data_IF_092352569798
#
_entry.id   IF_092352569798
#
_cell.length_a   1.000
_cell.length_b   1.000
_cell.length_c   1.000
_cell.angle_alpha   90.00
_cell.angle_beta   90.00
_cell.angle_gamma   90.00
#
_symmetry.space_group_name_H-M   'P 1'
#
loop_
_entity.id
_entity.type
_entity.pdbx_description
1 polymer ?
#
# COMPACT_ATOMS: atom_id res chain seq x y z
N UNK A 1 32.50 -36.85 -42.94
CA UNK A 1 30.78 -37.12 -43.44
C UNK A 1 30.22 -36.85 -41.86
N UNK A 2 31.20 -37.81 -41.12
CA UNK A 2 30.16 -37.51 -39.41
C UNK A 2 30.25 -36.46 -38.57
N UNK A 3 31.40 -35.87 -38.66
CA UNK A 3 32.03 -34.84 -37.70
C UNK A 3 31.29 -33.58 -37.72
N UNK A 4 31.18 -33.15 -39.09
CA UNK A 4 30.66 -31.95 -39.18
C UNK A 4 28.79 -31.80 -39.10
N UNK A 5 28.29 -33.34 -39.02
CA UNK A 5 26.60 -33.42 -38.82
C UNK A 5 26.62 -33.46 -37.66
N UNK A 6 27.64 -33.71 -36.47
CA UNK A 6 27.47 -33.31 -35.33
C UNK A 6 27.83 -32.02 -34.80
N UNK A 7 28.79 -31.33 -35.27
CA UNK A 7 29.56 -30.11 -35.43
C UNK A 7 27.96 -28.98 -35.30
N UNK A 8 27.42 -29.39 -36.74
CA UNK A 8 25.87 -28.58 -36.87
C UNK A 8 24.86 -28.81 -35.92
N UNK A 9 24.93 -30.12 -35.53
CA UNK A 9 23.91 -30.12 -34.48
C UNK A 9 23.96 -29.72 -33.39
N UNK A 10 25.46 -29.73 -32.74
CA UNK A 10 25.46 -28.77 -31.70
C UNK A 10 25.43 -27.13 -31.72
N UNK A 11 25.34 -26.72 -33.12
CA UNK A 11 25.39 -25.89 -33.28
C UNK A 11 23.48 -25.13 -33.52
N UNK A 12 23.38 -26.01 -33.75
CA UNK A 12 21.74 -25.70 -33.77
C UNK A 12 21.16 -25.85 -32.10
N UNK A 13 21.46 -26.29 -31.37
CA UNK A 13 20.88 -26.68 -30.49
C UNK A 13 21.70 -25.71 -29.05
N UNK A 14 22.24 -24.70 -29.26
CA UNK A 14 22.85 -23.23 -28.99
C UNK A 14 22.39 -22.32 -29.31
N UNK A 15 21.49 -22.62 -30.41
CA UNK A 15 20.74 -21.30 -31.18
C UNK A 15 19.64 -21.35 -30.11
N UNK A 16 19.05 -22.26 -29.88
CA UNK A 16 17.48 -22.54 -29.28
C UNK A 16 17.86 -22.55 -27.79
N UNK A 17 18.74 -21.88 -27.31
CA UNK A 17 19.03 -21.76 -25.77
C UNK A 17 18.85 -19.98 -25.37
N UNK A 18 18.43 -19.00 -26.10
CA UNK A 18 18.20 -18.24 -25.71
C UNK A 18 16.99 -17.29 -26.31
N UNK A 19 16.24 -18.03 -25.63
CA UNK A 19 14.68 -17.78 -25.21
C UNK A 19 14.24 -17.56 -23.95
N UNK A 20 15.17 -16.18 -23.64
CA UNK A 20 14.93 -15.40 -22.64
C UNK A 20 13.55 -15.27 -22.75
N UNK A 21 12.81 -15.75 -21.93
CA UNK A 21 11.39 -15.42 -21.85
C UNK A 21 11.30 -14.41 -20.55
N UNK A 22 11.31 -13.36 -21.19
CA UNK A 22 10.74 -12.28 -20.34
C UNK A 22 9.31 -11.89 -20.78
N UNK A 23 8.45 -12.32 -20.38
CA UNK A 23 7.50 -12.91 -20.38
C UNK A 23 6.87 -11.52 -19.40
N UNK A 24 6.76 -10.61 -19.41
CA UNK A 24 5.83 -9.50 -18.82
C UNK A 24 4.46 -9.88 -18.98
N UNK A 25 4.16 -10.17 -17.35
CA UNK A 25 2.86 -11.03 -17.43
C UNK A 25 1.81 -10.07 -17.92
N UNK A 26 0.88 -10.43 -18.66
CA UNK A 26 0.08 -9.35 -19.60
C UNK A 26 -1.02 -9.30 -18.62
N UNK A 27 -1.60 -10.35 -17.94
CA UNK A 27 -2.51 -10.41 -17.07
C UNK A 27 -2.40 -10.06 -15.21
N UNK A 28 -1.34 -9.85 -15.37
CA UNK A 28 -1.10 -9.06 -13.51
C UNK A 28 -0.37 -7.62 -13.92
N UNK A 29 -1.56 -6.76 -13.64
CA UNK A 29 -0.85 -5.38 -13.57
C UNK A 29 0.36 -5.13 -12.70
N UNK A 30 1.33 -5.14 -13.88
CA UNK A 30 3.01 -5.01 -13.61
C UNK A 30 3.24 -3.48 -13.37
N UNK A 31 4.09 -3.06 -12.95
CA UNK A 31 4.45 -1.55 -12.75
C UNK A 31 4.90 -0.92 -14.21
N UNK A 32 5.30 -1.92 -14.95
CA UNK A 32 5.73 -1.49 -16.52
C UNK A 32 4.20 -0.37 -17.15
N UNK A 33 3.15 -1.85 -16.89
CA UNK A 33 1.62 -1.60 -17.84
C UNK A 33 1.22 -0.53 -17.23
N UNK A 34 0.97 -0.69 -15.78
CA UNK A 34 0.05 0.45 -15.29
C UNK A 34 0.76 2.28 -15.33
N UNK A 35 -0.29 3.34 -15.26
CA UNK A 35 -0.09 4.25 -15.35
C UNK A 35 0.06 4.84 -16.48
N UNK A 36 -0.18 4.12 -17.62
CA UNK A 36 -0.64 4.28 -19.26
C UNK A 36 -1.50 5.35 -19.43
N UNK A 37 -2.38 4.57 -18.88
CA UNK A 37 -4.15 5.29 -19.31
C UNK A 37 -4.33 6.27 -17.65
N UNK A 38 -5.59 7.10 -17.93
CA UNK A 38 -6.49 7.48 -16.73
C UNK A 38 -7.03 6.39 -16.36
N UNK A 39 -7.81 5.79 -17.04
CA UNK A 39 -8.65 4.44 -15.86
C UNK A 39 -7.66 3.49 -15.56
N UNK A 40 -5.94 3.49 -15.37
CA UNK A 40 -5.22 2.60 -14.40
C UNK A 40 -5.19 3.54 -13.31
N UNK A 41 -5.44 4.88 -13.20
CA UNK A 41 -5.45 5.75 -11.91
C UNK A 41 -6.57 5.66 -11.50
N UNK A 42 -7.73 5.18 -11.82
CA UNK A 42 -9.20 5.21 -11.67
C UNK A 42 -9.24 4.00 -10.76
N UNK A 43 -8.90 2.69 -11.71
CA UNK A 43 -8.65 1.42 -11.09
C UNK A 43 -8.06 1.29 -9.38
N UNK A 44 -6.46 1.83 -9.58
CA UNK A 44 -6.12 2.10 -8.60
C UNK A 44 -6.79 2.64 -7.02
N UNK A 45 -7.07 3.92 -7.64
CA UNK A 45 -8.16 4.55 -6.73
C UNK A 45 -8.67 3.67 -6.05
N UNK A 46 -9.96 3.13 -7.03
CA UNK A 46 -11.29 2.66 -6.15
C UNK A 46 -10.89 1.54 -5.22
N UNK A 47 -9.65 0.70 -5.57
CA UNK A 47 -9.09 0.01 -4.55
C UNK A 47 -9.45 1.12 -2.38
N UNK A 48 -8.87 2.24 -2.76
CA UNK A 48 -8.63 2.76 -1.37
C UNK A 48 -10.48 3.22 -0.87
N UNK A 49 -11.53 3.01 -1.86
CA UNK A 49 -12.91 2.84 -0.95
C UNK A 49 -12.87 1.45 0.03
N UNK A 50 -11.98 0.38 -0.18
CA UNK A 50 -12.02 -0.76 0.78
C UNK A 50 -11.69 -0.42 2.12
N UNK A 51 -11.01 1.08 2.27
CA UNK A 51 -10.12 1.15 3.30
C UNK A 51 -10.99 2.14 4.58
N UNK A 52 -11.58 2.05 4.30
CA UNK A 52 -13.22 2.94 4.75
C UNK A 52 -13.62 2.31 5.60
N UNK A 53 -13.79 2.27 7.18
CA UNK A 53 -14.94 1.81 8.07
C UNK A 53 -16.28 1.70 8.08
N UNK A 54 -16.75 0.31 8.01
CA UNK A 54 -18.41 0.31 8.06
C UNK A 54 -18.59 0.62 9.39
N UNK A 55 -20.23 0.97 9.34
CA UNK A 55 -20.95 1.47 10.61
C UNK A 55 -20.81 0.56 11.48
N UNK A 56 -20.73 -0.72 11.10
CA UNK A 56 -21.37 -2.27 12.23
C UNK A 56 -19.66 -2.44 12.74
N UNK A 57 -18.54 -1.99 12.48
CA UNK A 57 -17.28 -2.02 12.97
C UNK A 57 -17.21 -1.00 14.47
N UNK A 58 -18.29 -0.24 14.35
CA UNK A 58 -17.85 1.12 15.25
C UNK A 58 -18.14 0.83 16.44
N UNK A 59 -19.27 -0.36 16.95
CA UNK A 59 -19.50 -0.58 18.13
C UNK A 59 -19.09 -1.87 18.93
N UNK A 60 -18.32 -3.02 18.16
CA UNK A 60 -18.06 -4.10 19.15
C UNK A 60 -16.27 -4.58 18.83
N UNK A 61 -15.63 -3.77 17.67
CA UNK A 61 -14.65 -4.36 17.53
C UNK A 61 -13.72 -3.33 16.76
N UNK A 62 -12.11 -3.53 16.81
CA UNK A 62 -11.21 -2.44 16.47
C UNK A 62 -10.72 -1.54 17.13
N UNK A 63 -9.85 -0.75 16.84
CA UNK A 63 -9.15 0.08 17.14
C UNK A 63 -9.99 1.57 17.53
N UNK A 64 -11.13 1.86 17.04
CA UNK A 64 -12.07 3.13 17.04
C UNK A 64 -12.89 2.39 18.15
N UNK A 65 -13.28 1.68 18.69
CA UNK A 65 -14.86 1.24 19.27
C UNK A 65 -14.52 1.75 21.00
N UNK A 66 -15.85 1.73 21.29
CA UNK A 66 -16.06 2.17 22.26
C UNK A 66 -15.39 1.34 23.77
N UNK A 67 -14.74 0.24 22.95
CA UNK A 67 -14.12 -0.75 24.28
C UNK A 67 -12.12 0.22 24.93
N UNK A 68 -12.69 0.90 23.77
CA UNK A 68 -11.27 2.11 24.02
C UNK A 68 -11.31 3.09 25.20
N UNK A 69 -12.72 3.04 25.72
CA UNK A 69 -13.02 4.06 26.43
C UNK A 69 -13.70 3.79 27.33
N UNK A 70 -14.01 4.53 28.69
CA UNK A 70 -15.04 4.07 29.79
C UNK A 70 -16.60 3.93 29.58
N UNK A 71 -16.99 4.11 28.07
CA UNK A 71 -18.40 3.77 27.37
C UNK A 71 -18.73 2.79 27.42
N UNK A 72 -17.88 1.49 27.45
CA UNK A 72 -18.34 -0.10 27.20
C UNK A 72 -17.86 -1.07 28.18
N UNK A 73 -18.74 -1.41 29.25
CA UNK A 73 -18.03 -2.57 29.86
C UNK A 73 -18.56 -4.05 29.69
N UNK A 74 -17.91 -4.84 30.33
CA UNK A 74 -18.31 -6.07 29.90
C UNK A 74 -17.80 -7.13 31.03
N UNK A 75 -18.23 -8.28 30.81
CA UNK A 75 -18.42 -8.92 32.09
C UNK A 75 -16.53 -9.15 32.60
N UNK A 76 -15.93 -8.91 31.42
CA UNK A 76 -14.76 -8.99 31.18
C UNK A 76 -13.73 -8.02 31.55
N UNK A 77 -12.39 -8.07 32.14
CA UNK A 77 -11.72 -6.57 32.82
C UNK A 77 -11.45 -6.28 31.57
N UNK A 78 -11.62 -4.97 30.81
CA UNK A 78 -11.23 -4.09 29.62
C UNK A 78 -9.77 -4.02 29.82
N UNK A 79 -8.88 -3.93 29.26
CA UNK A 79 -7.65 -3.66 29.74
C UNK A 79 -6.77 -2.23 29.22
N UNK A 80 -7.79 -1.69 28.81
CA UNK A 80 -7.88 -0.18 28.01
C UNK A 80 -8.52 0.75 29.21
N UNK A 81 -9.49 0.42 29.54
CA UNK A 81 -9.86 1.32 30.87
C UNK A 81 -9.27 1.06 32.06
N UNK A 82 -8.71 -0.08 32.33
CA UNK A 82 -8.23 -0.22 33.54
C UNK A 82 -6.26 0.05 33.64
N UNK A 83 -5.88 0.52 32.71
CA UNK A 83 -4.41 0.84 32.23
C UNK A 83 -3.53 -0.49 32.00
N UNK A 84 -4.03 -1.62 31.75
CA UNK A 84 -3.36 -2.74 31.88
C UNK A 84 -2.73 -3.17 30.17
N UNK A 85 -3.11 -2.61 29.32
CA UNK A 85 -2.94 -2.67 28.03
C UNK A 85 -0.88 -2.38 27.90
N UNK A 86 -0.51 -3.71 27.44
CA UNK A 86 0.61 -4.00 27.16
C UNK A 86 0.91 -3.47 25.65
N UNK A 87 1.96 -2.69 25.54
CA UNK A 87 2.67 -2.14 23.87
C UNK A 87 3.30 -3.47 23.45
N UNK A 88 2.65 -3.90 22.57
CA UNK A 88 2.87 -5.06 21.36
C UNK A 88 3.77 -4.79 20.61
N UNK A 89 4.37 -5.77 20.40
CA UNK A 89 5.87 -5.74 19.56
C UNK A 89 5.65 -5.42 17.94
N UNK A 90 4.19 -5.57 17.63
CA UNK A 90 3.49 -5.06 16.39
C UNK A 90 1.99 -4.85 16.58
N UNK A 91 1.65 -3.50 15.72
CA UNK A 91 -0.04 -3.44 15.39
C UNK A 91 -0.55 -3.49 14.04
N UNK A 92 -1.46 -3.92 13.84
CA UNK A 92 -2.12 -4.55 12.41
C UNK A 92 -2.43 -3.36 12.04
N UNK A 93 -3.17 -2.13 12.56
CA UNK A 93 -3.39 -0.77 12.31
C UNK A 93 -2.56 0.43 12.50
N UNK A 94 -1.22 0.18 12.81
CA UNK A 94 0.23 0.78 12.45
C UNK A 94 0.68 0.00 11.20
N UNK A 95 0.65 -0.53 10.56
CA UNK A 95 1.13 -1.40 9.56
C UNK A 95 0.12 -1.12 8.55
N UNK A 96 -1.31 -1.62 8.79
CA UNK A 96 -2.06 -1.17 7.56
C UNK A 96 -1.82 -0.14 6.95
N UNK A 97 -2.30 1.45 7.89
CA UNK A 97 -2.20 2.72 7.28
C UNK A 97 -0.72 2.93 7.00
N UNK A 98 -0.11 2.29 7.20
CA UNK A 98 1.54 2.84 6.43
C UNK A 98 1.25 2.51 4.77
N UNK A 99 0.96 0.86 5.20
CA UNK A 99 0.94 0.65 3.58
C UNK A 99 -0.28 1.35 2.70
N UNK A 100 -1.28 2.01 3.25
CA UNK A 100 -2.14 2.68 3.06
C UNK A 100 -1.58 3.61 1.91
N UNK A 101 -0.91 4.76 3.30
CA UNK A 101 -0.05 6.11 2.44
C UNK A 101 0.66 5.26 1.60
N UNK A 102 1.65 4.74 1.68
CA UNK A 102 2.71 3.99 0.80
C UNK A 102 1.76 4.21 -0.94
N UNK A 103 0.31 3.81 -0.99
CA UNK A 103 0.11 3.56 -1.80
C UNK A 103 -0.41 4.53 -2.33
N UNK A 104 -0.91 5.48 -2.05
CA UNK A 104 -1.18 6.81 -1.64
C UNK A 104 0.10 7.32 -2.72
N UNK A 105 1.42 7.48 -2.17
CA UNK A 105 2.24 8.54 -2.26
C UNK A 105 2.75 7.99 -4.12
N UNK A 106 2.39 6.66 -3.71
CA UNK A 106 2.99 5.66 -5.28
C UNK A 106 1.71 6.28 -6.34
N UNK A 107 0.56 6.24 -6.08
CA UNK A 107 -0.36 6.87 -7.20
C UNK A 107 -0.07 8.70 -7.68
N UNK A 108 0.01 9.60 -6.27
CA UNK A 108 0.61 10.55 -6.51
C UNK A 108 2.26 11.10 -7.16
N UNK A 109 3.22 9.87 -6.87
CA UNK A 109 3.76 10.16 -7.76
C UNK A 109 4.01 9.78 -9.14
N UNK A 110 3.49 8.88 -9.62
CA UNK A 110 3.14 8.27 -10.99
C UNK A 110 2.22 9.30 -11.48
N UNK A 111 1.40 10.32 -11.01
CA UNK A 111 0.79 10.59 -11.39
C UNK A 111 1.19 12.47 -11.92
N UNK A 112 2.44 12.46 -11.31
CA UNK A 112 3.33 14.01 -11.15
C UNK A 112 3.71 13.81 -12.62
N UNK A 113 4.47 12.37 -13.00
CA UNK A 113 4.66 11.93 -14.27
C UNK A 113 4.05 11.97 -15.34
N UNK A 114 2.52 11.94 -15.27
CA UNK A 114 1.71 11.14 -16.30
C UNK A 114 1.53 12.20 -17.61
N UNK A 115 2.07 11.54 -18.52
CA UNK A 115 1.82 12.26 -19.59
C UNK A 115 0.77 11.46 -20.59
N UNK A 116 0.01 10.84 -20.33
CA UNK A 116 -1.35 10.26 -21.19
C UNK A 116 -1.93 11.09 -21.48
N UNK A 117 -3.27 10.24 -22.46
CA UNK A 117 -4.34 11.07 -22.20
C UNK A 117 -5.46 11.15 -21.22
N UNK A 118 -6.36 11.97 -20.64
CA UNK A 118 -7.82 11.93 -20.10
C UNK A 118 -7.28 12.92 -18.37
N UNK A 119 -8.38 13.50 -18.03
CA UNK A 119 -8.31 14.00 -16.44
C UNK A 119 -7.97 12.91 -15.50
N UNK A 120 -6.72 13.39 -14.49
CA UNK A 120 -6.44 12.08 -13.51
C UNK A 120 -7.03 13.11 -12.08
N UNK A 121 -6.85 14.17 -12.37
CA UNK A 121 -7.33 15.13 -11.42
C UNK A 121 -7.97 14.70 -9.82
N UNK A 122 -9.24 13.90 -10.28
CA UNK A 122 -10.19 13.31 -9.39
C UNK A 122 -9.54 12.19 -8.67
N UNK A 123 -8.79 11.79 -8.95
CA UNK A 123 -7.42 10.72 -8.58
C UNK A 123 -6.44 10.78 -7.60
N UNK A 124 -6.09 12.60 -7.99
CA UNK A 124 -4.91 12.35 -7.24
C UNK A 124 -5.51 13.22 -6.07
N UNK A 125 -6.60 13.65 -6.26
CA UNK A 125 -7.46 14.26 -5.02
C UNK A 125 -7.97 13.08 -3.77
N UNK A 126 -8.64 11.90 -4.70
CA UNK A 126 -8.92 10.99 -3.44
C UNK A 126 -7.56 10.17 -3.33
N UNK A 127 -6.33 9.85 -3.63
CA UNK A 127 -5.30 9.71 -3.33
C UNK A 127 -4.83 10.83 -1.80
N UNK A 128 -5.17 11.86 -2.04
CA UNK A 128 -4.99 13.06 -0.67
C UNK A 128 -5.48 12.94 -0.15
N UNK A 129 -7.17 12.51 0.20
CA UNK A 129 -8.41 12.17 0.91
C UNK A 129 -7.95 11.34 1.64
N UNK A 130 -7.48 10.04 0.99
CA UNK A 130 -6.99 8.91 1.83
C UNK A 130 -6.03 8.52 2.44
N UNK A 131 -5.30 9.25 1.99
CA UNK A 131 -3.19 9.67 1.86
C UNK A 131 -4.06 10.53 4.17
N UNK A 132 -4.65 11.10 4.19
CA UNK A 132 -5.04 12.49 5.37
C UNK A 132 -6.10 11.38 6.22
N UNK A 133 -6.88 10.61 5.79
CA UNK A 133 -7.63 9.23 6.29
C UNK A 133 -6.51 8.89 7.20
N UNK A 134 -5.39 8.27 6.25
CA UNK A 134 -5.01 6.73 7.10
C UNK A 134 -3.69 7.87 8.17
N UNK A 135 -3.03 9.23 7.75
CA UNK A 135 -2.21 9.72 8.96
C UNK A 135 -3.69 9.81 10.06
N UNK A 136 -4.68 10.38 9.71
CA UNK A 136 -5.67 10.80 10.80
C UNK A 136 -6.13 9.70 12.06
N UNK A 137 -6.00 8.51 11.26
CA UNK A 137 -6.56 7.05 12.32
C UNK A 137 -4.85 6.97 12.94
N UNK A 138 -3.59 7.02 12.53
CA UNK A 138 -2.49 6.69 12.94
C UNK A 138 -2.84 7.42 14.17
N UNK A 139 -3.14 9.00 13.96
CA UNK A 139 -2.88 9.98 15.18
C UNK A 139 -3.50 9.59 16.49
N UNK A 140 -4.72 9.03 15.75
CA UNK A 140 -5.76 8.81 16.84
C UNK A 140 -5.08 7.84 17.85
N UNK A 141 -4.58 6.88 16.72
CA UNK A 141 -4.68 5.70 18.08
C UNK A 141 -3.03 5.79 18.66
N UNK A 142 -1.94 6.32 18.22
CA UNK A 142 -0.45 6.39 18.20
C UNK A 142 0.32 7.72 18.55
N UNK A 143 -0.90 8.69 18.15
CA UNK A 143 -0.12 9.88 18.92
C UNK A 143 0.94 10.49 17.70
N UNK A 144 2.00 11.08 17.97
CA UNK A 144 3.13 11.17 16.95
C UNK A 144 3.67 9.88 16.10
N UNK A 145 3.29 10.15 14.40
CA UNK A 145 3.59 9.58 14.03
C UNK A 145 4.52 9.70 12.61
N UNK A 146 5.25 9.05 11.76
CA UNK A 146 6.27 9.26 10.63
C UNK A 146 5.68 9.85 9.42
N UNK A 147 5.68 10.78 9.06
CA UNK A 147 5.20 11.62 7.64
C UNK A 147 5.76 11.55 6.76
N UNK A 148 5.38 10.76 5.90
CA UNK A 148 6.52 10.80 4.48
C UNK A 148 5.46 11.15 3.20
N UNK A 149 6.11 11.82 2.48
CA UNK A 149 5.33 12.43 1.41
C UNK A 149 5.33 11.78 -0.10
N UNK A 150 6.21 10.66 0.04
CA UNK A 150 6.89 9.66 -1.52
C UNK A 150 6.88 8.22 -0.83
N UNK A 151 6.74 7.54 -1.82
CA UNK A 151 7.49 6.11 -1.18
C UNK A 151 8.69 6.09 -0.48
N UNK A 152 8.53 5.59 0.65
CA UNK A 152 9.93 5.40 0.70
C UNK A 152 10.58 4.08 0.56
N UNK A 153 12.08 4.28 0.54
CA UNK A 153 12.77 3.27 0.20
C UNK A 153 14.08 2.44 1.60
N UNK A 154 14.23 1.40 1.22
CA UNK A 154 14.77 0.56 3.27
C UNK A 154 15.91 1.60 3.52
N UNK A 155 16.39 2.13 2.49
CA UNK A 155 17.71 3.37 3.31
C UNK A 155 17.20 5.05 3.60
N UNK A 156 15.64 4.69 3.39
CA UNK A 156 15.31 6.24 3.57
C UNK A 156 15.28 6.48 5.04
N UNK A 157 15.64 7.81 5.24
CA UNK A 157 15.28 8.01 6.79
C UNK A 157 14.05 8.40 7.28
N UNK A 158 13.62 7.70 8.11
CA UNK A 158 11.95 7.61 8.70
C UNK A 158 12.06 8.42 10.11
N UNK A 159 12.08 9.92 10.22
CA UNK A 159 11.91 10.62 11.67
C UNK A 159 10.57 10.36 12.12
N UNK A 160 10.27 10.61 13.24
CA UNK A 160 8.77 10.67 13.79
C UNK A 160 9.11 12.66 13.95
N UNK A 161 7.35 12.72 13.39
CA UNK A 161 7.10 14.05 13.60
C UNK A 161 6.53 14.53 14.63
N UNK A 162 5.95 15.30 15.53
CA UNK A 162 5.08 15.93 16.26
C UNK A 162 3.80 16.30 16.00
N UNK A 163 2.89 16.04 16.22
CA UNK A 163 1.44 16.36 15.88
C UNK A 163 1.24 17.70 15.45
N UNK A 164 2.09 18.35 16.04
CA UNK A 164 1.66 19.70 16.20
C UNK A 164 2.69 20.29 14.93
N UNK A 165 3.41 19.77 14.02
CA UNK A 165 4.24 20.14 13.73
C UNK A 165 3.06 19.92 12.06
#
# INVERSE_FOLDING_TARGET
MKLYKKALLILSLGLTLNSCLDLDPQDQLADGNLWGAADDFKYFATNFYGWTRDFKSVISDGAHSDWRSDLMTSSSVNMYSNGSNPIPTSDGNYTSNYAHIRRCNLLLQKAASFSGNGDISRYVAEAKFFRAYSYFDLVQLFGDVIITKEPLDITSPALRMSSND
#
